data_IF_210563255591
#
_entry.id   IF_210563255591
#
_cell.length_a   1.000
_cell.length_b   1.000
_cell.length_c   1.000
_cell.angle_alpha   90.00
_cell.angle_beta   90.00
_cell.angle_gamma   90.00
#
_symmetry.space_group_name_H-M   'P 1'
#
loop_
_entity.id
_entity.type
_entity.pdbx_description
1 polymer ?
#
# COMPACT_ATOMS: atom_id res chain seq x y z
N UNK A 1 -37.53 19.04 -39.22
CA UNK A 1 -37.52 19.59 -37.82
C UNK A 1 -36.32 19.64 -37.67
N UNK A 2 -35.73 21.19 -36.89
CA UNK A 2 -34.61 21.23 -36.49
C UNK A 2 -34.17 20.76 -35.23
N UNK A 3 -33.27 19.98 -34.60
CA UNK A 3 -33.11 19.63 -32.92
C UNK A 3 -32.45 20.74 -32.31
N UNK A 4 -32.41 21.10 -31.61
CA UNK A 4 -32.17 22.57 -30.69
C UNK A 4 -30.78 21.91 -30.16
N UNK A 5 -29.68 22.73 -30.35
CA UNK A 5 -28.60 22.85 -29.70
C UNK A 5 -28.41 23.24 -28.46
N UNK A 6 -28.51 22.91 -26.99
CA UNK A 6 -28.28 23.53 -25.92
C UNK A 6 -27.15 23.85 -25.34
N UNK A 7 -26.36 24.33 -25.89
CA UNK A 7 -24.85 25.08 -25.41
C UNK A 7 -25.25 25.27 -24.11
N UNK A 8 -25.26 24.43 -23.16
CA UNK A 8 -24.57 24.66 -21.05
C UNK A 8 -22.80 24.49 -21.17
N UNK A 9 -22.37 25.22 -21.89
CA UNK A 9 -21.47 25.69 -20.95
C UNK A 9 -22.06 26.04 -19.55
N UNK A 10 -21.98 25.16 -18.67
CA UNK A 10 -21.54 25.42 -17.31
C UNK A 10 -21.18 24.43 -16.24
N UNK A 11 -20.20 24.39 -15.76
CA UNK A 11 -19.12 23.27 -14.52
C UNK A 11 -19.45 22.37 -14.95
N UNK A 12 -18.19 21.73 -15.27
CA UNK A 12 -18.24 20.16 -14.91
C UNK A 12 -17.56 20.23 -13.57
N UNK A 13 -18.26 20.25 -12.49
CA UNK A 13 -18.04 20.31 -10.84
C UNK A 13 -18.18 18.70 -10.65
N UNK A 14 -17.66 17.89 -10.67
CA UNK A 14 -17.43 16.28 -10.93
C UNK A 14 -18.11 15.78 -9.28
N UNK A 15 -19.35 15.63 -9.20
CA UNK A 15 -19.62 15.21 -7.77
C UNK A 15 -19.27 13.86 -7.68
N UNK A 16 -17.74 13.67 -7.95
CA UNK A 16 -17.50 12.06 -7.55
C UNK A 16 -15.84 12.56 -6.91
N UNK A 17 -15.73 13.15 -5.67
CA UNK A 17 -14.75 12.37 -4.50
C UNK A 17 -14.94 11.51 -4.48
N UNK A 18 -14.97 10.17 -5.08
CA UNK A 18 -14.79 8.98 -4.66
C UNK A 18 -13.70 8.97 -3.53
N UNK A 19 -14.28 9.09 -2.95
CA UNK A 19 -12.83 8.07 -1.71
C UNK A 19 -12.60 6.68 -1.93
N UNK A 20 -11.38 7.16 -2.44
CA UNK A 20 -10.66 5.37 -2.92
C UNK A 20 -10.87 4.64 -1.49
N UNK A 21 -12.16 3.46 -1.53
CA UNK A 21 -11.76 2.62 -0.16
C UNK A 21 -10.86 1.83 -0.55
N UNK A 22 -9.77 2.04 -0.34
CA UNK A 22 -8.17 1.60 0.08
C UNK A 22 -8.68 0.36 1.00
N UNK A 23 -9.50 -0.87 -0.25
CA UNK A 23 -9.53 -2.12 0.26
C UNK A 23 -7.62 -2.10 0.70
N UNK A 24 -7.73 -2.46 2.33
CA UNK A 24 -6.63 -2.57 3.13
C UNK A 24 -7.15 -4.56 3.11
N UNK A 25 -6.53 -5.01 1.77
CA UNK A 25 -6.40 -6.48 1.81
C UNK A 25 -5.91 -7.07 2.80
N UNK A 26 -5.79 -7.56 3.90
CA UNK A 26 -5.21 -7.93 4.94
C UNK A 26 -3.76 -8.76 4.44
N UNK A 27 -2.85 -7.98 4.22
CA UNK A 27 -1.44 -8.47 3.45
C UNK A 27 -1.14 -9.24 4.44
N UNK A 28 -0.78 -10.63 4.07
CA UNK A 28 -0.14 -11.65 4.63
C UNK A 28 1.46 -11.89 4.26
N UNK A 29 2.44 -11.97 5.22
CA UNK A 29 3.32 -11.90 4.75
C UNK A 29 4.32 -13.46 5.76
N UNK A 30 5.28 -13.66 5.37
CA UNK A 30 6.16 -14.77 5.81
C UNK A 30 6.84 -14.07 6.58
N UNK A 31 6.67 -15.26 8.09
CA UNK A 31 7.50 -14.97 9.22
C UNK A 31 9.42 -14.73 8.95
N UNK A 32 9.44 -15.89 8.03
CA UNK A 32 10.77 -16.54 7.81
C UNK A 32 11.47 -15.64 7.08
N UNK A 33 11.27 -15.22 5.53
CA UNK A 33 11.72 -14.04 4.56
C UNK A 33 11.01 -12.56 4.08
N UNK A 34 10.25 -12.75 5.32
CA UNK A 34 9.47 -11.54 5.20
C UNK A 34 8.29 -11.18 3.71
N UNK A 35 8.63 -11.73 2.97
CA UNK A 35 7.89 -11.47 1.60
C UNK A 35 6.06 -11.55 1.55
N UNK A 36 6.16 -10.46 1.04
CA UNK A 36 4.40 -10.01 0.88
C UNK A 36 3.71 -10.96 0.22
N UNK A 37 2.56 -11.70 0.49
CA UNK A 37 2.11 -13.03 0.12
C UNK A 37 0.06 -12.42 0.13
N UNK A 38 -0.65 -12.82 -0.76
CA UNK A 38 -1.65 -12.64 -1.14
C UNK A 38 -2.95 -13.12 0.29
N UNK A 39 -3.68 -12.78 0.47
CA UNK A 39 -4.65 -13.05 1.19
C UNK A 39 -5.42 -14.45 1.38
N UNK A 40 -5.25 -14.92 0.87
CA UNK A 40 -5.48 -16.46 0.45
C UNK A 40 -4.31 -17.29 0.48
N UNK A 41 -3.25 -16.87 0.29
CA UNK A 41 -1.93 -18.02 0.68
C UNK A 41 -1.64 -18.04 2.13
N UNK A 42 -2.18 -19.46 2.24
CA UNK A 42 -1.78 -19.78 4.20
C UNK A 42 -0.63 -20.56 4.28
N UNK A 43 0.24 -20.46 3.19
CA UNK A 43 1.66 -20.95 2.93
C UNK A 43 2.59 -20.32 1.85
N UNK A 44 3.80 -19.76 2.34
CA UNK A 44 5.13 -19.17 1.58
C UNK A 44 5.54 -20.41 0.63
N UNK A 45 5.32 -20.04 -0.47
CA UNK A 45 5.75 -20.56 -1.76
C UNK A 45 7.31 -21.04 -1.62
N UNK A 46 8.44 -20.30 -0.78
CA UNK A 46 9.40 -20.42 -1.28
C UNK A 46 10.18 -21.28 0.33
N UNK A 47 9.89 -21.19 1.17
CA UNK A 47 10.49 -21.34 2.53
C UNK A 47 9.22 -22.59 3.32
N UNK A 48 7.84 -22.24 3.11
CA UNK A 48 7.31 -23.65 3.46
C UNK A 48 6.44 -23.04 4.73
N UNK A 49 6.72 -22.00 5.53
CA UNK A 49 5.80 -21.50 6.33
C UNK A 49 4.53 -20.78 6.32
N UNK A 50 3.59 -21.01 8.00
CA UNK A 50 2.67 -20.16 7.27
C UNK A 50 2.62 -19.09 7.50
N UNK A 51 1.81 -18.61 6.59
CA UNK A 51 1.65 -16.89 6.22
C UNK A 51 0.78 -16.15 7.59
N UNK A 52 1.35 -15.47 7.96
CA UNK A 52 0.89 -14.74 8.80
C UNK A 52 0.21 -13.30 8.60
N UNK A 53 -0.39 -12.39 9.71
CA UNK A 53 -0.80 -11.23 9.05
C UNK A 53 0.57 -10.22 9.56
N UNK A 54 0.88 -9.68 7.99
CA UNK A 54 1.43 -8.14 8.07
C UNK A 54 1.79 -7.71 9.66
N UNK A 55 0.74 -6.95 10.03
CA UNK A 55 0.52 -5.96 11.16
C UNK A 55 0.84 -7.59 12.51
N UNK A 56 1.17 -8.62 12.81
CA UNK A 56 1.57 -9.21 13.43
C UNK A 56 3.14 -9.67 13.36
N UNK A 57 3.80 -9.04 12.12
CA UNK A 57 4.97 -8.92 11.88
C UNK A 57 5.53 -7.56 12.97
N UNK A 58 5.86 -7.86 14.07
CA UNK A 58 6.10 -6.69 14.70
C UNK A 58 7.32 -5.85 14.31
N UNK A 59 7.34 -4.47 13.58
CA UNK A 59 8.23 -3.83 12.75
C UNK A 59 9.46 -3.68 13.74
N UNK A 60 10.22 -4.41 13.82
CA UNK A 60 11.57 -4.63 14.30
C UNK A 60 12.04 -4.08 12.54
N UNK A 61 12.21 -2.63 12.67
CA UNK A 61 13.18 -1.67 12.06
C UNK A 61 14.68 -1.96 12.73
N UNK A 62 15.42 -2.67 11.88
CA UNK A 62 17.02 -2.78 12.35
C UNK A 62 17.17 -1.77 12.51
N UNK A 63 18.27 -1.53 13.40
CA UNK A 63 18.77 0.40 13.91
C UNK A 63 19.57 0.51 12.55
N UNK A 64 19.69 1.63 12.31
CA UNK A 64 20.24 2.20 11.33
C UNK A 64 21.71 1.47 11.57
N UNK A 65 22.84 1.55 10.17
CA UNK A 65 24.37 1.28 10.60
C UNK A 65 24.82 2.13 10.81
N UNK A 66 25.72 2.56 11.77
CA UNK A 66 26.41 3.00 11.91
C UNK A 66 27.19 4.63 11.48
N UNK A 67 27.58 4.40 10.19
CA UNK A 67 27.92 4.77 8.91
C UNK A 67 26.99 5.99 8.46
N UNK A 68 25.82 5.76 8.85
CA UNK A 68 24.96 6.60 8.98
C UNK A 68 24.53 7.37 9.38
N UNK A 69 25.50 7.05 10.77
CA UNK A 69 25.21 8.27 11.77
C UNK A 69 26.15 9.61 11.50
N UNK A 70 27.19 9.21 11.30
CA UNK A 70 28.46 10.08 11.34
C UNK A 70 28.16 11.18 9.66
N UNK A 71 27.16 11.47 9.62
CA UNK A 71 27.22 12.48 8.30
C UNK A 71 26.32 13.77 8.66
N UNK A 72 25.94 14.10 10.19
CA UNK A 72 25.30 14.72 10.32
C UNK A 72 26.06 15.93 10.98
N UNK A 73 27.18 16.08 11.09
CA UNK A 73 28.54 16.68 11.63
C UNK A 73 29.44 17.26 10.97
N UNK A 74 29.50 18.55 9.94
CA UNK A 74 30.44 19.15 9.62
C UNK A 74 29.58 20.64 9.16
N UNK A 75 29.99 21.54 10.14
CA UNK A 75 29.54 23.10 9.82
C UNK A 75 30.05 24.11 8.87
#
# INVERSE_FOLDING_TARGET
MAYVTNDKRKGDELPGGGSGLELDLELRACPVCRRELHPWQLTCPDDGAAAVARAGLGSTMPPPPAHLLADDGDA
#
